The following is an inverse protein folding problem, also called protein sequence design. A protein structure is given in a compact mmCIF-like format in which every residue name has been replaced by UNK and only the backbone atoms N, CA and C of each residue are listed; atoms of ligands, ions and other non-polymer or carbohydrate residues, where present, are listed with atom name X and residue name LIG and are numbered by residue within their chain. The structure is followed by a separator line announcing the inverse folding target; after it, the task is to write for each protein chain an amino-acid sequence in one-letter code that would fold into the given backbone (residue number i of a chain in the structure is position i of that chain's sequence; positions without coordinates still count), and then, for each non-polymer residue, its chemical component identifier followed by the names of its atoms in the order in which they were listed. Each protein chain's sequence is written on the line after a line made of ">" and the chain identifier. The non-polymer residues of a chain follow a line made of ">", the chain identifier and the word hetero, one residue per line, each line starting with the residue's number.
data_IF_486889771990
#
_entry.id   IF_486889771990
#
_cell.length_a   1.000
_cell.length_b   1.000
_cell.length_c   1.000
_cell.angle_alpha   90.00
_cell.angle_beta   90.00
_cell.angle_gamma   90.00
#
_symmetry.space_group_name_H-M   'P 1'
#
loop_
_entity.id
_entity.type
_entity.pdbx_description
1 polymer ?
#
# COMPACT_ATOMS: atom_id res chain seq x y z
N UNK A 1 -18.74 -3.50 1.31
CA UNK A 1 -17.61 -3.18 1.94
C UNK A 1 -16.87 -4.64 2.37
N UNK A 2 -17.52 -4.59 3.83
CA UNK A 2 -16.98 -5.54 4.47
C UNK A 2 -16.75 -6.75 4.57
N UNK A 3 -17.99 -7.40 3.20
CA UNK A 3 -17.18 -8.70 2.74
C UNK A 3 -15.83 -8.89 2.13
N UNK A 4 -15.70 -7.77 1.62
CA UNK A 4 -14.64 -7.52 0.69
C UNK A 4 -13.79 -7.17 1.27
N UNK A 5 -13.88 -6.29 2.59
CA UNK A 5 -12.12 -5.89 3.52
C UNK A 5 -12.02 -7.03 4.00
N UNK A 6 -12.77 -7.94 4.27
CA UNK A 6 -12.51 -9.07 5.34
C UNK A 6 -12.27 -10.10 4.07
N UNK A 7 -12.03 -10.29 2.97
CA UNK A 7 -11.77 -10.91 1.86
C UNK A 7 -9.76 -10.94 1.67
N UNK A 8 -10.02 -9.30 1.64
CA UNK A 8 -8.66 -8.77 1.69
C UNK A 8 -7.85 -9.00 2.82
N UNK A 9 -8.06 -9.11 3.91
CA UNK A 9 -7.63 -9.10 5.09
C UNK A 9 -7.21 -10.84 5.02
N UNK A 10 -8.24 -11.48 4.66
CA UNK A 10 -7.74 -13.30 4.60
C UNK A 10 -6.58 -13.48 3.56
N UNK A 11 -6.43 -12.52 2.66
CA UNK A 11 -5.56 -12.77 1.61
C UNK A 11 -4.38 -12.29 2.04
N UNK A 12 -4.04 -11.31 2.71
CA UNK A 12 -2.88 -10.18 3.21
C UNK A 12 -2.25 -11.64 4.02
N UNK A 13 -3.18 -12.07 5.08
CA UNK A 13 -2.39 -13.17 6.44
C UNK A 13 -1.95 -14.45 5.69
N UNK A 14 -2.82 -15.11 4.19
CA UNK A 14 -2.28 -16.00 3.84
C UNK A 14 -1.38 -15.94 2.44
N UNK A 15 -0.82 -15.03 2.25
CA UNK A 15 0.36 -14.35 1.62
C UNK A 15 1.24 -13.05 2.44
N UNK A 16 1.77 -13.23 3.53
CA UNK A 16 2.25 -12.89 4.62
C UNK A 16 4.30 -12.85 3.78
N UNK A 17 4.06 -14.09 3.92
CA UNK A 17 5.65 -14.43 2.86
C UNK A 17 5.84 -13.41 1.83
N UNK A 18 5.10 -12.56 0.76
CA UNK A 18 5.41 -11.82 0.11
C UNK A 18 6.21 -10.46 0.36
N UNK A 19 5.67 -10.34 1.50
CA UNK A 19 6.60 -9.45 2.63
C UNK A 19 5.76 -7.95 2.13
N UNK A 20 4.20 -7.86 1.16
CA UNK A 20 4.31 -6.77 1.00
C UNK A 20 3.50 -5.85 1.34
N UNK A 21 3.16 -6.22 3.04
CA UNK A 21 2.47 -4.89 4.47
C UNK A 21 3.64 -5.34 4.98
N UNK A 22 4.04 -4.29 5.86
CA UNK A 22 4.93 -4.03 6.80
C UNK A 22 4.04 -3.42 8.25
N UNK A 23 2.90 -2.92 8.03
CA UNK A 23 1.68 -2.70 9.08
C UNK A 23 0.30 -3.12 8.55
N UNK A 24 -0.37 -3.89 9.31
CA UNK A 24 -1.84 -4.52 8.56
C UNK A 24 -2.06 -3.95 10.07
N UNK A 25 -3.76 -3.11 9.74
CA UNK A 25 -4.71 -2.77 10.48
C UNK A 25 -6.13 -3.29 10.01
N UNK A 26 -6.35 -4.24 10.79
CA UNK A 26 -7.61 -4.81 10.05
C UNK A 26 -8.58 -4.20 10.97
N UNK A 27 -8.47 -3.86 11.80
CA UNK A 27 -9.70 -3.95 13.21
C UNK A 27 -10.30 -2.27 12.76
N UNK A 28 -9.25 -1.25 11.81
CA UNK A 28 -10.01 -0.27 11.25
C UNK A 28 -10.52 0.16 10.41
N UNK A 29 -10.01 -1.30 9.69
CA UNK A 29 -10.24 -1.29 7.62
C UNK A 29 -11.65 -1.96 8.17
N UNK A 30 -12.51 -2.97 8.85
CA UNK A 30 -13.37 -3.58 9.38
C UNK A 30 -14.48 -2.40 9.06
N UNK A 31 -14.15 -1.30 10.60
CA UNK A 31 -15.09 -0.40 11.14
C UNK A 31 -14.65 0.78 10.08
N UNK A 32 -13.75 1.08 9.17
CA UNK A 32 -13.83 1.98 7.78
C UNK A 32 -15.12 1.39 6.80
N UNK A 33 -15.09 -0.01 6.75
CA UNK A 33 -15.94 -0.56 6.23
C UNK A 33 -17.41 -0.54 6.38
N UNK A 34 -17.87 -1.15 7.47
CA UNK A 34 -18.80 -1.07 8.36
C UNK A 34 -19.68 0.48 7.78
N UNK A 35 -18.73 1.26 8.05
CA UNK A 35 -19.21 2.80 8.11
C UNK A 35 -19.52 2.82 6.52
N UNK A 36 -18.47 2.64 5.58
CA UNK A 36 -18.94 2.65 4.22
C UNK A 36 -20.15 2.21 4.02
N UNK A 37 -20.73 0.79 3.87
CA UNK A 37 -21.66 0.44 3.76
C UNK A 37 -22.74 0.85 4.08
N UNK A 38 -22.76 1.59 5.41
CA UNK A 38 -23.98 2.63 5.77
C UNK A 38 -23.89 3.53 4.71
N UNK A 39 -23.00 4.65 4.39
CA UNK A 39 -23.33 5.16 3.31
C UNK A 39 -23.61 4.93 1.99
N UNK A 40 -23.27 3.75 2.03
CA UNK A 40 -23.82 3.19 0.56
C UNK A 40 -25.66 3.07 0.70
N UNK A 41 -25.55 2.41 1.47
CA UNK A 41 -27.21 2.03 1.59
C UNK A 41 -28.02 3.44 1.56
N UNK A 42 -27.27 5.20 2.33
CA UNK A 42 -27.86 5.78 2.26
C UNK A 42 -28.28 6.69 1.18
N UNK A 43 -27.00 5.97 -0.28
CA UNK A 43 -27.18 6.42 -1.37
C UNK A 43 -26.07 7.66 -1.19
N UNK A 44 -25.51 8.32 -0.03
CA UNK A 44 -24.41 8.97 0.41
C UNK A 44 -22.72 8.75 0.31
N UNK A 45 -22.69 7.90 -0.78
CA UNK A 45 -21.07 7.67 -1.46
C UNK A 45 -20.20 8.25 -1.99
N UNK A 46 -18.78 8.58 -1.50
CA UNK A 46 -18.31 9.33 -2.36
C UNK A 46 -17.60 8.02 -3.47
N UNK A 47 -16.63 8.25 -4.65
CA UNK A 47 -15.78 7.71 -5.60
C UNK A 47 -15.73 6.17 -5.17
N UNK A 48 -14.79 6.47 -3.94
CA UNK A 48 -13.85 5.62 -3.55
C UNK A 48 -14.65 4.49 -2.27
N UNK A 49 -16.38 4.87 -2.03
CA UNK A 49 -16.58 4.63 -0.54
C UNK A 49 -16.61 3.02 -0.89
N UNK A 50 -15.39 2.31 0.45
CA UNK A 50 -16.14 0.99 0.00
C UNK A 50 -14.86 0.04 -0.31
N UNK A 51 -13.88 0.73 -1.09
CA UNK A 51 -12.84 0.19 -1.76
C UNK A 51 -11.76 -0.04 -1.33
N UNK A 52 -11.52 -1.25 -0.74
CA UNK A 52 -9.67 -1.62 0.07
C UNK A 52 -8.56 -1.41 -0.80
N UNK A 53 -7.77 -0.62 0.09
CA UNK A 53 -6.63 -0.19 -0.53
C UNK A 53 -5.44 -0.47 0.35
N UNK A 54 -4.08 -0.31 -0.30
CA UNK A 54 -2.81 -0.47 0.64
C UNK A 54 -2.23 0.75 -0.13
N UNK A 55 -1.56 1.69 1.43
CA UNK A 55 -0.60 2.74 1.54
C UNK A 55 0.46 2.45 1.70
N UNK A 56 1.29 2.92 0.98
CA UNK A 56 2.96 2.74 1.02
C UNK A 56 3.52 3.35 2.68
N UNK A 57 4.73 2.67 2.49
CA UNK A 57 5.15 3.45 4.20
C UNK A 57 5.25 4.41 4.70
N UNK A 58 5.78 4.98 3.44
CA UNK A 58 5.68 6.46 3.05
C UNK A 58 4.97 8.08 3.42
N UNK A 59 3.83 7.47 2.99
CA UNK A 59 2.70 8.62 3.90
C UNK A 59 2.34 8.30 4.89
N UNK A 60 2.21 9.80 5.82
CA UNK A 60 1.62 9.66 6.83
C UNK A 60 0.55 9.32 7.01
N UNK A 61 -0.04 8.03 7.79
CA UNK A 61 -1.70 8.03 8.79
C UNK A 61 -0.96 8.28 9.79
N UNK A 62 -2.49 9.49 10.44
CA UNK A 62 -2.25 9.90 11.21
C UNK A 62 -2.92 8.43 12.46
N UNK A 63 -1.91 8.04 13.67
CA UNK A 63 -2.18 7.13 14.71
C UNK A 63 -1.51 5.94 14.34
N UNK A 64 -1.14 5.34 12.97
CA UNK A 64 -0.50 4.12 12.52
C UNK A 64 0.93 4.51 12.23
N UNK A 65 1.61 3.08 12.31
CA UNK A 65 3.09 2.96 12.18
C UNK A 65 3.11 3.45 10.81
N UNK A 66 4.36 4.61 10.55
CA UNK A 66 5.09 5.39 9.17
C UNK A 66 6.08 4.96 9.83
N UNK A 67 7.03 4.12 9.06
CA UNK A 67 8.62 4.23 9.29
C UNK A 67 9.18 4.34 7.92
N UNK A 68 8.96 4.18 7.22
CA UNK A 68 9.41 4.62 6.07
C UNK A 68 10.72 3.17 5.50
N UNK A 69 9.77 2.27 6.31
CA UNK A 69 10.59 0.84 6.02
C UNK A 69 12.09 1.62 6.56
N UNK A 70 12.67 2.00 7.31
CA UNK A 70 13.48 2.54 8.09
C UNK A 70 13.43 2.16 9.54
N UNK A 71 14.55 1.86 10.29
CA UNK A 71 14.72 1.92 11.47
C UNK A 71 15.00 2.99 12.01
N UNK A 72 15.26 4.21 11.23
CA UNK A 72 15.46 5.40 12.20
C UNK A 72 14.06 6.03 12.97
N UNK A 73 13.15 5.78 12.16
CA UNK A 73 11.70 5.50 12.24
C UNK A 73 10.83 4.69 13.10
N UNK A 74 11.43 3.84 13.75
CA UNK A 74 11.22 2.98 14.45
C UNK A 74 10.37 3.27 16.02
N UNK A 75 8.76 2.85 15.93
CA UNK A 75 8.14 3.32 16.77
C UNK A 75 6.89 4.44 16.32
N UNK A 76 7.57 5.33 14.91
CA UNK A 76 6.97 6.46 14.75
C UNK A 76 5.75 6.64 14.37
N UNK A 77 4.77 7.00 14.91
CA UNK A 77 3.25 7.46 15.14
C UNK A 77 3.01 8.72 14.65
N UNK A 78 2.85 9.21 12.99
CA UNK A 78 2.26 10.60 13.23
C UNK A 78 0.73 11.31 13.41
N UNK A 79 1.16 12.49 14.15
CA UNK A 79 -0.04 12.91 14.73
C UNK A 79 -0.97 13.74 13.61
N UNK A 80 -0.43 13.45 12.50
CA UNK A 80 -0.96 14.08 11.23
C UNK A 80 -1.67 12.79 10.02
N UNK A 81 -2.71 13.25 9.07
CA UNK A 81 -2.69 13.04 7.98
C UNK A 81 -1.86 13.57 7.18
N UNK A 82 -1.40 12.98 5.90
CA UNK A 82 -0.87 12.99 4.69
C UNK A 82 -1.94 13.62 3.82
N UNK A 83 -1.75 14.72 3.18
CA UNK A 83 -2.72 15.12 2.14
C UNK A 83 -3.30 13.94 1.17
N UNK A 84 -2.46 13.13 0.82
CA UNK A 84 -2.83 11.94 -0.01
C UNK A 84 -3.83 10.99 0.40
N UNK A 85 -3.43 10.76 1.62
CA UNK A 85 -4.28 10.03 2.55
C UNK A 85 -5.42 10.71 3.13
N UNK A 86 -4.94 11.24 3.59
CA UNK A 86 -7.00 12.58 3.94
C UNK A 86 -8.04 12.53 2.60
N UNK A 87 -7.19 12.62 1.05
CA UNK A 87 -7.76 12.94 -0.01
C UNK A 87 -8.83 11.30 -0.21
N UNK A 88 -7.89 10.34 0.46
CA UNK A 88 -8.61 9.17 0.15
C UNK A 88 -9.61 8.35 1.02
N UNK A 89 -9.40 8.74 2.47
CA UNK A 89 -10.38 8.87 2.88
C UNK A 89 -11.62 9.59 2.75
N UNK A 90 -10.89 10.95 2.52
CA UNK A 90 -12.72 11.61 2.34
C UNK A 90 -13.34 11.21 1.24
N UNK A 91 -12.63 10.82 0.17
CA UNK A 91 -13.48 10.21 -1.16
C UNK A 91 -14.32 8.33 -0.91
N UNK A 92 -13.89 7.85 0.41
CA UNK A 92 -14.37 6.95 1.34
C UNK A 92 -13.45 5.78 1.26
N UNK A 93 -12.51 5.61 0.82
CA UNK A 93 -11.16 4.33 0.55
C UNK A 93 -10.81 3.68 2.05
N UNK A 94 -10.89 2.56 2.04
CA UNK A 94 -10.76 1.71 3.48
C UNK A 94 -9.42 1.38 3.60
N UNK A 95 -8.36 2.00 4.69
CA UNK A 95 -7.01 1.61 4.46
C UNK A 95 -6.73 0.28 5.19
N UNK A 96 -5.96 -0.50 4.12
CA UNK A 96 -5.51 -2.22 5.15
C UNK A 96 -4.21 -2.11 5.61
N UNK A 97 -3.76 -1.25 5.41
CA UNK A 97 -2.26 -1.03 6.24
C UNK A 97 -1.12 -0.30 5.92
N UNK A 98 0.18 -0.63 5.89
CA UNK A 98 1.22 0.01 5.37
C UNK A 98 1.62 -0.59 4.34
N UNK A 99 2.28 -0.39 2.94
CA UNK A 99 2.82 -1.34 2.07
C UNK A 99 4.17 -0.83 2.39
N UNK A 100 4.91 -1.90 1.99
CA UNK A 100 6.53 -2.51 1.73
C UNK A 100 7.21 -1.45 0.93
N UNK A 101 8.79 -0.81 1.41
CA UNK A 101 9.39 0.11 0.01
C UNK A 101 10.49 0.22 0.28
N UNK A 102 11.34 0.27 -0.81
CA UNK A 102 12.87 0.78 -0.28
C UNK A 102 13.04 1.39 1.20
N UNK A 103 13.78 1.53 1.58
CA UNK A 103 14.06 2.94 2.97
C UNK A 103 14.02 4.18 2.36
N UNK A 104 13.30 5.02 2.64
CA UNK A 104 12.94 6.30 2.37
C UNK A 104 12.36 6.54 0.94
N UNK A 105 12.39 5.26 0.65
CA UNK A 105 11.81 5.25 -0.94
C UNK A 105 13.42 5.76 -1.76
N UNK A 106 14.58 5.41 -1.80
CA UNK A 106 15.53 5.68 -2.09
C UNK A 106 16.13 4.09 -2.38
N UNK A 107 15.36 3.47 -3.71
CA UNK A 107 16.14 2.24 -4.42
C UNK A 107 15.09 1.83 -5.78
N UNK A 108 14.95 0.67 -6.20
CA UNK A 108 14.58 0.54 -7.64
C UNK A 108 14.08 -1.29 -7.59
N UNK A 109 14.54 -1.46 -6.12
CA UNK A 109 13.86 -3.28 -5.98
C UNK A 109 13.17 -3.54 -4.90
N UNK A 110 13.28 -2.82 -3.46
CA UNK A 110 12.61 -3.12 -2.82
C UNK A 110 13.65 -4.18 -1.59
N UNK A 111 14.82 -3.99 -1.82
CA UNK A 111 15.78 -4.95 -1.22
C UNK A 111 16.13 -4.17 0.02
N UNK A 112 16.31 -3.06 0.32
CA UNK A 112 16.98 -2.15 1.38
C UNK A 112 15.45 -2.00 2.33
N UNK A 113 14.97 -2.33 2.30
CA UNK A 113 13.43 -2.69 3.88
C UNK A 113 14.24 -3.19 4.84
N UNK A 114 14.27 -2.18 6.43
CA UNK A 114 14.42 -3.30 7.25
C UNK A 114 13.28 -4.26 8.09
N UNK A 115 12.51 -4.38 6.96
CA UNK A 115 11.59 -5.75 7.04
C UNK A 115 11.68 -6.56 6.40
N UNK A 116 12.47 -6.73 5.38
CA UNK A 116 12.89 -7.66 4.27
C UNK A 116 12.42 -7.67 2.76
N UNK A 117 12.37 -8.10 2.15
CA UNK A 117 11.92 -7.72 0.73
C UNK A 117 10.80 -7.96 0.28
N UNK A 118 10.20 -7.13 -0.34
CA UNK A 118 9.21 -7.48 -0.70
C UNK A 118 9.48 -8.76 -1.83
N UNK A 119 8.16 -9.25 -2.63
CA UNK A 119 8.80 -10.51 -3.29
C UNK A 119 7.45 -10.31 -3.89
N UNK A 120 8.01 -10.49 -5.86
CA UNK A 120 7.27 -10.31 -7.20
C UNK A 120 6.19 -12.00 -6.91
N UNK A 121 4.84 -11.71 -6.89
CA UNK A 121 4.12 -12.85 -6.98
C UNK A 121 3.94 -13.22 -8.02
N UNK A 122 4.33 -13.04 -9.07
CA UNK A 122 4.65 -13.38 -10.52
C UNK A 122 6.24 -14.17 -10.49
N UNK A 123 5.71 -15.45 -10.68
CA UNK A 123 7.19 -16.51 -10.69
C UNK A 123 8.00 -16.87 -12.39
N UNK A 124 8.80 -16.79 -12.54
CA UNK A 124 9.91 -17.52 -13.33
C UNK A 124 10.77 -18.61 -13.24
N UNK A 125 10.50 -19.76 -13.63
CA UNK A 125 10.74 -20.79 -12.88
C UNK A 125 10.77 -21.32 -11.52
N UNK A 126 11.80 -21.27 -10.78
CA UNK A 126 12.41 -21.23 -8.92
C UNK A 126 12.63 -19.89 -8.84
N UNK A 127 12.75 -18.87 -9.44
CA UNK A 127 13.66 -18.06 -9.46
C UNK A 127 12.32 -16.73 -8.41
N UNK A 128 12.76 -16.01 -7.42
CA UNK A 128 12.71 -14.98 -6.37
C UNK A 128 12.61 -13.82 -7.29
N UNK A 129 11.60 -13.22 -7.69
CA UNK A 129 12.14 -12.08 -8.35
C UNK A 129 11.59 -10.61 -7.49
N UNK A 130 12.17 -9.66 -7.98
CA UNK A 130 11.89 -8.33 -7.01
C UNK A 130 10.56 -8.04 -8.06
N UNK A 131 9.42 -7.30 -6.88
CA UNK A 131 8.26 -6.76 -7.93
C UNK A 131 8.72 -5.30 -8.44
N UNK A 132 10.48 -4.83 -7.60
CA UNK A 132 10.46 -3.17 -8.87
C UNK A 132 10.40 -2.20 -7.35
N UNK A 133 10.55 -1.20 -7.13
CA UNK A 133 11.10 -0.38 -6.25
C UNK A 133 10.89 1.37 -6.47
N UNK A 134 10.79 1.93 -5.60
CA UNK A 134 10.68 1.75 -4.15
C UNK A 134 9.24 1.43 -3.82
N UNK A 135 8.55 1.43 -4.50
CA UNK A 135 7.07 0.77 -4.16
C UNK A 135 6.89 -0.41 -4.43
N UNK A 136 7.34 -1.41 -4.00
CA UNK A 136 7.71 -2.40 -4.58
C UNK A 136 6.62 -3.92 -3.34
N UNK A 137 6.34 -2.98 -2.52
CA UNK A 137 5.17 -3.82 -1.52
C UNK A 137 3.78 -3.44 -2.01
N UNK A 138 3.60 -2.37 -2.59
CA UNK A 138 2.26 -1.70 -3.54
C UNK A 138 1.94 -2.59 -4.86
N UNK A 139 3.15 -2.44 -5.59
CA UNK A 139 3.36 -3.77 -6.78
C UNK A 139 2.72 -4.73 -6.23
N UNK A 140 3.59 -5.49 -5.56
CA UNK A 140 3.36 -7.13 -5.23
C UNK A 140 1.72 -7.36 -4.22
N UNK A 141 1.65 -6.42 -3.77
CA UNK A 141 0.06 -6.58 -3.26
C UNK A 141 -0.66 -6.75 -4.21
N UNK A 142 -0.88 -5.72 -5.22
CA UNK A 142 -2.11 -5.78 -6.19
C UNK A 142 -1.80 -6.66 -7.24
N UNK A 143 -0.65 -7.28 -7.63
CA UNK A 143 -0.28 -8.66 -8.20
C UNK A 143 -0.75 -9.50 -7.40
N UNK A 144 -0.82 -9.63 -7.10
CA UNK A 144 -1.44 -10.96 -5.32
C UNK A 144 -2.39 -10.27 -5.53
N UNK A 145 -3.26 -9.42 -5.70
CA UNK A 145 -5.13 -9.42 -5.36
C UNK A 145 -5.28 -9.53 -3.80
N UNK A 146 -4.28 -8.67 -3.09
CA UNK A 146 -4.50 -8.45 -1.52
C UNK A 146 -5.20 -7.00 -1.36
N UNK A 147 -5.48 -6.35 -2.53
CA UNK A 147 -5.99 -4.89 -2.38
C UNK A 147 -6.47 -4.71 -3.80
N UNK A 148 -7.74 -3.97 -3.75
CA UNK A 148 -7.79 -3.73 -5.31
C UNK A 148 -7.06 -2.53 -5.69
N UNK A 149 -6.18 -1.79 -4.88
CA UNK A 149 -5.16 -0.84 -5.70
C UNK A 149 -4.68 -0.38 -4.38
N UNK A 150 -3.43 0.27 -4.80
CA UNK A 150 -2.58 0.60 -4.16
C UNK A 150 -1.94 1.93 -4.11
N UNK A 151 -1.48 2.89 -3.39
CA UNK A 151 -0.64 3.97 -3.39
C UNK A 151 0.52 3.97 -3.19
N UNK A 152 1.35 4.36 -4.26
CA UNK A 152 3.06 4.47 -4.23
C UNK A 152 3.52 5.59 -4.76
N UNK A 153 4.58 6.14 -4.78
CA UNK A 153 5.59 6.99 -4.89
C UNK A 153 6.25 7.30 -5.79
N UNK A 154 6.87 8.17 -7.10
CA UNK A 154 8.33 8.01 -7.51
C UNK A 154 8.48 9.34 -6.94
N UNK A 155 9.86 9.43 -6.59
CA UNK A 155 10.57 10.32 -6.13
C UNK A 155 11.69 11.04 -7.09
N UNK A 156 11.60 10.88 -8.33
CA UNK A 156 12.40 11.79 -9.65
C UNK A 156 12.38 10.63 -10.88
N UNK A 157 11.92 9.58 -11.03
CA UNK A 157 12.65 8.62 -12.03
C UNK A 157 11.22 9.14 -13.35
N UNK A 158 10.16 8.86 -12.91
CA UNK A 158 9.37 9.63 -14.13
C UNK A 158 9.51 11.16 -14.41
N UNK A 159 9.79 12.02 -13.75
CA UNK A 159 9.46 13.54 -14.02
C UNK A 159 10.70 13.89 -14.79
N UNK A 160 11.32 13.08 -15.05
CA UNK A 160 12.32 13.66 -16.17
C UNK A 160 12.52 12.51 -17.55
N UNK A 161 11.44 11.54 -17.12
CA UNK A 161 11.47 10.39 -18.15
C UNK A 161 10.45 10.94 -19.54
N UNK A 162 10.29 11.70 -20.58
CA UNK A 162 9.67 11.82 -21.41
C UNK A 162 9.51 10.64 -22.61
N UNK A 163 8.24 10.54 -23.04
CA UNK A 163 8.45 9.58 -24.22
C UNK A 163 9.46 9.46 -25.08
N UNK A 164 9.78 10.39 -25.78
CA UNK A 164 11.17 9.78 -26.66
C UNK A 164 12.02 9.18 -25.86
N UNK A 165 12.37 9.41 -24.35
CA UNK A 165 13.17 8.96 -23.61
C UNK A 165 13.28 7.10 -22.91
N UNK A 166 11.73 7.67 -22.99
CA UNK A 166 11.34 5.75 -22.82
C UNK A 166 11.87 4.65 -24.25
N UNK A 167 11.48 5.31 -25.01
CA UNK A 167 11.69 4.32 -26.35
C UNK A 167 13.62 4.36 -26.18
N UNK A 168 14.20 5.07 -25.87
CA UNK A 168 16.20 5.21 -25.69
C UNK A 168 16.35 3.97 -24.93
N UNK A 169 15.79 3.18 -24.11
CA UNK A 169 15.86 2.39 -22.87
C UNK A 169 15.03 1.20 -23.50
#
# INVERSE_FOLDING_TARGET
>A
SEELTLSCISAIDNADALGAFVHKTPDEAIDQAKSADLRLKQGDAPALCGIPIGVKDLFACKGVLTQAASKILEGFKPEYESTVTQNLKNAGAITLGKLNMDEFAMGSSNETSVYGNAINPWKVSDKVLTPGGSSGGSASAVAADLCLAAIGTDTVSYTHLTLPTIFAV
#
